data_IF_020379386060
#
_entry.id   IF_020379386060
#
_cell.length_a   1.000
_cell.length_b   1.000
_cell.length_c   1.000
_cell.angle_alpha   90.00
_cell.angle_beta   90.00
_cell.angle_gamma   90.00
#
_symmetry.space_group_name_H-M   'P 1'
#
loop_
_entity.id
_entity.type
_entity.pdbx_description
1 polymer ?
#
# COMPACT_ATOMS: atom_id res chain seq x y z
N UNK A 1 -12.05 -16.20 7.63
CA UNK A 1 -11.36 -15.29 6.30
C UNK A 1 -10.55 -16.38 5.75
N UNK A 2 -10.73 -16.17 4.36
CA UNK A 2 -10.27 -16.98 3.08
C UNK A 2 -9.42 -16.48 2.88
N UNK A 3 -7.86 -16.94 3.65
CA UNK A 3 -6.97 -16.23 3.17
C UNK A 3 -6.74 -17.19 1.38
N UNK A 4 -5.64 -15.87 0.97
CA UNK A 4 -4.97 -16.91 -0.43
C UNK A 4 -5.60 -16.32 -1.70
N UNK A 5 -5.74 -15.33 -1.93
CA UNK A 5 -5.89 -15.24 -3.50
C UNK A 5 -5.17 -14.78 -4.62
N UNK A 6 -5.16 -16.33 -5.23
CA UNK A 6 -3.86 -16.10 -6.27
C UNK A 6 -4.27 -15.18 -7.74
N UNK A 7 -5.26 -14.94 -7.61
CA UNK A 7 -5.51 -14.26 -8.71
C UNK A 7 -6.27 -12.51 -8.82
N UNK A 8 -5.21 -12.21 -7.32
CA UNK A 8 -5.08 -10.74 -7.26
C UNK A 8 -4.00 -10.36 -8.27
N UNK A 9 -3.99 -8.94 -8.66
CA UNK A 9 -3.53 -8.13 -9.56
C UNK A 9 -2.95 -6.92 -8.30
N UNK A 10 -1.57 -7.03 -8.65
CA UNK A 10 -0.55 -6.35 -7.22
C UNK A 10 -0.11 -5.46 -8.42
N UNK A 11 -0.46 -4.11 -8.32
CA UNK A 11 0.31 -2.95 -8.46
C UNK A 11 1.24 -2.39 -7.60
N UNK A 12 2.57 -1.85 -7.62
CA UNK A 12 3.02 -0.89 -6.61
C UNK A 12 3.94 -0.07 -6.97
N UNK A 13 4.07 0.95 -6.91
CA UNK A 13 4.70 2.30 -7.04
C UNK A 13 5.42 2.97 -6.17
N UNK A 14 6.52 2.92 -6.60
CA UNK A 14 7.84 3.83 -5.73
C UNK A 14 7.85 5.08 -5.78
N UNK A 15 7.52 5.90 -4.57
CA UNK A 15 7.38 7.34 -4.93
C UNK A 15 8.26 8.20 -5.32
N UNK A 16 8.04 8.71 -6.23
CA UNK A 16 8.97 10.05 -6.04
C UNK A 16 8.17 10.88 -7.22
N UNK A 17 9.02 12.03 -7.96
CA UNK A 17 9.11 13.28 -8.79
C UNK A 17 8.85 12.40 -10.09
N UNK A 18 7.87 12.05 -10.90
CA UNK A 18 7.75 11.89 -12.28
C UNK A 18 8.90 12.84 -13.47
N UNK A 19 8.86 13.83 -12.85
CA UNK A 19 9.81 14.94 -13.91
C UNK A 19 11.50 14.81 -13.77
N UNK A 20 11.67 13.92 -12.65
CA UNK A 20 13.48 14.02 -12.96
C UNK A 20 13.40 12.03 -12.40
N UNK A 21 12.47 11.58 -13.52
CA UNK A 21 13.04 9.98 -13.51
C UNK A 21 12.61 9.14 -12.08
N UNK A 22 12.35 9.77 -10.98
CA UNK A 22 12.57 9.56 -9.59
C UNK A 22 11.44 8.26 -9.33
N UNK A 23 10.55 7.81 -10.18
CA UNK A 23 8.89 7.39 -9.82
C UNK A 23 9.09 5.82 -10.58
N UNK A 24 9.07 4.89 -9.95
CA UNK A 24 9.07 3.59 -10.80
C UNK A 24 7.63 2.81 -10.48
N UNK A 25 7.08 1.67 -11.10
CA UNK A 25 6.34 0.53 -11.02
C UNK A 25 6.44 -0.41 -10.60
N UNK A 26 5.65 -1.51 -10.17
CA UNK A 26 5.83 -2.33 -10.92
C UNK A 26 4.06 -3.27 -10.91
N UNK A 27 3.99 -3.99 -11.86
CA UNK A 27 2.49 -4.68 -12.04
C UNK A 27 3.14 -6.36 -12.38
N UNK A 28 2.17 -7.28 -11.06
CA UNK A 28 2.16 -8.74 -11.10
C UNK A 28 0.45 -8.94 -11.24
N UNK A 29 0.22 -10.20 -12.36
CA UNK A 29 -0.63 -10.59 -12.81
C UNK A 29 -0.39 -12.26 -13.14
N UNK A 30 -1.21 -12.81 -12.57
CA UNK A 30 -1.35 -14.47 -12.69
C UNK A 30 -1.14 -14.68 -14.35
N UNK A 31 0.21 -15.35 -14.04
CA UNK A 31 0.31 -16.22 -15.22
C UNK A 31 1.24 -15.53 -16.51
N UNK A 32 1.59 -14.22 -16.31
CA UNK A 32 2.25 -13.35 -16.58
C UNK A 32 3.19 -12.67 -16.29
N UNK A 33 4.73 -12.34 -17.29
CA UNK A 33 5.62 -11.84 -16.47
C UNK A 33 5.51 -10.35 -15.56
N UNK A 34 6.39 -9.95 -14.93
CA UNK A 34 6.46 -9.22 -14.21
C UNK A 34 6.38 -7.62 -15.23
N UNK A 35 5.69 -6.64 -15.49
CA UNK A 35 5.72 -5.27 -15.82
C UNK A 35 6.37 -4.30 -15.43
N UNK A 36 7.24 -3.51 -15.73
CA UNK A 36 7.67 -2.22 -15.45
C UNK A 36 7.81 -1.03 -15.94
N UNK A 37 7.29 0.29 -14.95
CA UNK A 37 7.88 1.28 -15.95
C UNK A 37 8.27 2.25 -14.53
N UNK A 38 7.97 3.62 -15.64
CA UNK A 38 8.13 4.77 -14.91
C UNK A 38 7.17 5.80 -15.56
N UNK A 39 6.37 5.89 -16.54
CA UNK A 39 4.77 6.44 -16.81
C UNK A 39 3.65 5.93 -15.68
N UNK A 40 3.46 7.18 -15.09
CA UNK A 40 2.13 6.53 -14.11
C UNK A 40 1.31 6.46 -14.74
N UNK A 41 0.97 6.82 -16.01
CA UNK A 41 -0.70 7.10 -16.69
C UNK A 41 -0.46 5.44 -17.37
N UNK A 42 0.60 5.30 -17.87
CA UNK A 42 0.94 3.71 -17.98
C UNK A 42 0.74 2.64 -16.91
N UNK A 43 0.94 2.88 -15.73
CA UNK A 43 0.47 1.93 -14.20
C UNK A 43 -1.29 2.37 -14.27
N UNK A 44 -1.50 3.63 -14.19
CA UNK A 44 -3.36 3.48 -14.01
C UNK A 44 -4.03 2.54 -15.30
N UNK A 45 -3.66 2.46 -16.03
CA UNK A 45 -3.95 2.04 -17.45
C UNK A 45 -3.95 0.53 -17.32
N UNK A 46 -2.82 -0.18 -16.97
CA UNK A 46 -2.37 -1.40 -16.86
C UNK A 46 -3.06 -2.00 -15.85
N UNK A 47 -3.36 -0.97 -14.45
CA UNK A 47 -4.23 -1.98 -13.44
C UNK A 47 -5.50 -1.47 -13.89
N UNK A 48 -6.00 -0.65 -14.38
CA UNK A 48 -7.82 -0.40 -15.02
C UNK A 48 -7.97 -1.83 -15.28
N UNK A 49 -7.29 -1.80 -16.83
CA UNK A 49 -7.37 -3.31 -17.41
C UNK A 49 -7.52 -4.41 -16.76
N UNK A 50 -6.43 -4.49 -15.45
CA UNK A 50 -6.68 -6.09 -14.92
C UNK A 50 -8.00 -5.80 -14.54
N UNK A 51 -7.71 -4.56 -13.69
CA UNK A 51 -9.55 -4.42 -12.70
C UNK A 51 -10.92 -5.01 -13.37
N UNK A 52 -10.74 -5.30 -14.79
CA UNK A 52 -12.27 -5.12 -15.37
C UNK A 52 -12.46 -7.02 -14.90
N UNK A 53 -11.04 -7.70 -14.67
CA UNK A 53 -11.28 -9.51 -14.72
C UNK A 53 -11.12 -9.75 -13.48
N UNK A 54 -10.49 -9.23 -12.37
CA UNK A 54 -9.72 -9.43 -11.08
C UNK A 54 -9.88 -8.21 -10.01
N UNK A 55 -9.29 -8.76 -9.30
CA UNK A 55 -9.98 -8.15 -7.53
C UNK A 55 -7.89 -7.36 -7.93
N UNK A 56 -7.68 -6.22 -7.20
CA UNK A 56 -6.83 -5.62 -7.35
C UNK A 56 -6.31 -5.21 -5.74
N UNK A 57 -4.48 -5.49 -5.97
CA UNK A 57 -4.12 -4.53 -4.39
C UNK A 57 -3.03 -3.81 -5.01
N UNK A 58 -2.90 -2.27 -4.64
CA UNK A 58 -1.86 -1.39 -4.88
C UNK A 58 -0.80 -1.19 -3.93
N UNK A 59 -0.09 -0.64 -3.65
CA UNK A 59 1.05 0.09 -3.01
C UNK A 59 1.38 0.75 -3.31
N UNK A 60 1.77 1.88 -2.68
CA UNK A 60 2.90 2.70 -2.54
C UNK A 60 4.22 2.83 -1.32
N UNK A 61 5.60 3.07 -1.94
CA UNK A 61 6.37 3.29 -1.16
C UNK A 61 6.57 4.51 -0.84
N UNK A 62 5.88 5.36 0.18
CA UNK A 62 5.95 6.10 1.20
C UNK A 62 4.91 5.95 2.27
N UNK A 63 5.57 6.62 3.70
CA UNK A 63 4.49 6.57 5.06
C UNK A 63 3.11 6.80 4.19
N UNK A 64 2.44 6.22 4.43
CA UNK A 64 1.02 6.19 4.15
C UNK A 64 -0.15 6.87 5.28
N UNK A 65 0.05 6.79 6.36
CA UNK A 65 -0.68 7.22 7.79
C UNK A 65 0.36 8.10 8.79
N UNK A 66 0.42 9.13 9.40
CA UNK A 66 0.61 9.62 10.14
C UNK A 66 0.27 9.00 12.10
N UNK A 67 0.97 8.49 12.55
CA UNK A 67 0.70 8.52 14.00
C UNK A 67 -0.39 9.21 14.52
N UNK A 68 -1.08 9.22 15.78
CA UNK A 68 -2.20 10.39 16.46
C UNK A 68 -1.70 10.47 17.63
N UNK A 69 -0.62 10.11 18.57
CA UNK A 69 -0.20 9.74 19.56
C UNK A 69 -0.61 11.00 20.85
N UNK A 70 -1.74 11.00 21.90
CA UNK A 70 -1.73 11.73 23.13
C UNK A 70 -0.42 12.23 23.64
N UNK A 71 0.64 12.13 23.13
CA UNK A 71 1.96 13.01 23.87
C UNK A 71 2.37 13.90 23.12
N UNK A 72 2.68 15.05 22.93
CA UNK A 72 3.31 15.99 22.27
C UNK A 72 4.69 15.87 21.89
N UNK A 73 5.71 15.11 22.85
CA UNK A 73 6.61 14.99 22.41
C UNK A 73 7.10 13.73 21.62
N UNK A 74 5.92 12.77 21.27
CA UNK A 74 5.90 11.63 20.72
C UNK A 74 4.74 12.35 18.75
N UNK A 75 4.62 13.62 18.80
CA UNK A 75 3.89 13.73 17.29
C UNK A 75 4.88 13.18 16.14
N UNK A 76 6.45 13.54 16.39
CA UNK A 76 7.26 13.89 15.08
C UNK A 76 8.27 12.25 15.32
N UNK A 77 7.85 11.51 16.32
CA UNK A 77 8.66 9.97 16.59
C UNK A 77 8.41 9.49 15.39
N UNK A 78 9.16 8.68 15.05
CA UNK A 78 8.79 7.00 14.40
C UNK A 78 7.97 6.31 14.62
N UNK A 79 7.29 5.46 13.56
CA UNK A 79 5.95 4.59 13.76
C UNK A 79 6.81 3.10 14.42
N UNK A 80 6.34 2.45 15.32
CA UNK A 80 6.48 1.29 15.84
C UNK A 80 7.16 -0.02 14.57
N UNK A 81 8.16 -0.39 14.66
CA UNK A 81 8.48 -0.92 13.47
C UNK A 81 9.56 -0.13 12.21
N UNK A 82 9.30 0.84 12.12
CA UNK A 82 10.36 2.07 11.40
C UNK A 82 11.67 1.84 11.25
N UNK A 83 12.10 1.81 12.66
CA UNK A 83 13.58 1.78 12.67
C UNK A 83 14.00 3.11 13.40
N UNK A 84 15.22 3.26 12.56
CA UNK A 84 16.19 4.34 13.22
C UNK A 84 15.73 6.11 13.09
N UNK A 85 14.98 6.11 12.06
CA UNK A 85 15.10 7.19 10.92
C UNK A 85 13.33 7.42 11.24
N UNK A 86 12.38 8.28 11.42
CA UNK A 86 11.37 9.01 11.95
C UNK A 86 10.49 8.93 10.48
N UNK A 87 9.50 9.35 9.86
CA UNK A 87 8.88 9.34 8.71
C UNK A 87 8.48 10.89 8.57
N UNK A 88 9.41 11.24 9.70
CA UNK A 88 9.01 13.23 10.10
C UNK A 88 10.16 13.56 10.00
N UNK A 89 11.39 12.82 9.35
CA UNK A 89 12.46 13.70 8.77
C UNK A 89 12.59 14.00 7.57
N UNK A 90 13.88 14.68 7.50
CA UNK A 90 13.31 15.28 6.02
C UNK A 90 13.68 14.84 4.65
N UNK A 91 13.25 13.42 4.30
CA UNK A 91 13.12 12.40 3.47
C UNK A 91 11.96 12.04 3.40
N UNK A 92 11.93 10.87 4.52
CA UNK A 92 10.90 10.91 4.79
C UNK A 92 9.49 11.93 4.63
N UNK A 93 9.55 12.77 5.26
CA UNK A 93 8.52 14.16 5.34
C UNK A 93 8.38 14.96 3.96
N UNK A 94 9.39 15.00 3.31
CA UNK A 94 8.98 15.25 1.77
C UNK A 94 8.51 14.32 0.85
N UNK A 95 8.80 12.68 1.01
CA UNK A 95 7.92 11.54 0.10
C UNK A 95 6.52 11.39 0.65
N UNK A 96 6.37 11.39 1.85
CA UNK A 96 5.11 11.24 2.31
C UNK A 96 4.24 12.28 1.90
N UNK A 97 4.77 13.97 1.73
CA UNK A 97 3.72 14.97 0.63
C UNK A 97 3.66 14.84 -0.43
N UNK A 98 5.02 14.00 -1.22
CA UNK A 98 4.82 13.54 -2.89
C UNK A 98 3.71 12.45 -2.89
N UNK A 99 3.86 11.43 -2.13
CA UNK A 99 3.13 10.78 -2.16
C UNK A 99 1.48 10.80 -2.18
N UNK A 100 1.14 11.99 -1.58
CA UNK A 100 -0.73 12.48 -1.78
C UNK A 100 -0.87 12.94 -3.05
N UNK A 101 0.29 13.25 -3.93
CA UNK A 101 -0.31 13.79 -4.89
C UNK A 101 0.05 12.44 -5.74
N UNK A 102 0.83 11.79 -6.05
CA UNK A 102 0.94 10.85 -6.78
C UNK A 102 -0.43 9.05 -6.25
N UNK A 103 -0.54 9.29 -5.01
CA UNK A 103 -1.76 8.54 -4.59
C UNK A 103 -2.91 8.80 -5.09
N UNK A 104 -3.02 10.53 -4.79
CA UNK A 104 -4.42 10.80 -5.46
C UNK A 104 -4.74 10.55 -6.95
N UNK A 105 -3.48 10.56 -7.55
CA UNK A 105 -3.08 11.04 -9.11
C UNK A 105 -3.93 9.33 -9.54
N UNK A 106 -3.01 8.60 -9.05
CA UNK A 106 -3.44 7.15 -9.15
C UNK A 106 -4.94 6.95 -8.78
N UNK A 107 -5.33 7.32 -7.50
CA UNK A 107 -6.69 6.76 -7.42
C UNK A 107 -7.81 7.18 -7.82
N UNK A 108 -7.75 8.50 -8.55
CA UNK A 108 -8.64 9.61 -9.13
C UNK A 108 -8.64 8.77 -10.54
N UNK A 109 -7.54 8.32 -11.14
CA UNK A 109 -7.43 7.60 -12.34
C UNK A 109 -8.24 6.21 -12.52
N UNK A 110 -8.26 5.58 -11.70
CA UNK A 110 -8.60 3.95 -11.36
C UNK A 110 -9.96 4.28 -11.07
N UNK A 111 -10.72 5.13 -10.21
CA UNK A 111 -12.06 5.76 -10.46
C UNK A 111 -12.39 5.91 -11.54
N UNK A 112 -12.24 6.83 -12.74
CA UNK A 112 -12.41 6.77 -13.98
C UNK A 112 -13.14 5.92 -14.39
N UNK A 113 -11.39 4.92 -14.70
CA UNK A 113 -11.61 3.43 -14.88
C UNK A 113 -12.71 2.38 -14.83
N UNK A 114 -13.05 2.17 -13.38
CA UNK A 114 -13.44 1.49 -12.46
C UNK A 114 -14.60 2.12 -11.74
N UNK A 115 -15.28 2.59 -11.93
CA UNK A 115 -16.75 3.69 -11.63
C UNK A 115 -17.47 2.50 -10.29
N UNK A 116 -17.41 1.10 -10.72
CA UNK A 116 -18.48 0.69 -9.58
C UNK A 116 -17.76 -0.03 -8.85
N UNK A 117 -16.35 -0.20 -8.49
CA UNK A 117 -15.70 -0.97 -7.37
C UNK A 117 -15.49 -0.50 -6.20
N UNK A 118 -15.01 -1.09 -5.38
CA UNK A 118 -14.94 -0.79 -4.53
C UNK A 118 -13.61 -0.89 -3.60
N UNK A 119 -13.02 0.43 -2.59
CA UNK A 119 -12.17 0.53 -2.17
C UNK A 119 -11.80 0.13 -0.61
N UNK A 120 -10.64 -0.16 -0.43
CA UNK A 120 -10.29 -0.50 1.16
C UNK A 120 -9.11 -0.50 1.48
N UNK A 121 -8.54 0.26 2.63
CA UNK A 121 -7.41 0.01 3.63
C UNK A 121 -7.30 -1.16 4.32
N UNK A 122 -8.42 -2.06 4.71
CA UNK A 122 -8.56 -2.74 5.86
C UNK A 122 -8.41 -4.27 5.42
N UNK A 123 -7.30 -4.69 5.31
CA UNK A 123 -6.38 -5.82 4.83
C UNK A 123 -7.42 -7.44 5.60
N UNK A 124 -7.87 -7.19 6.07
CA UNK A 124 -9.43 -8.17 7.09
C UNK A 124 -10.55 -8.45 6.39
N UNK A 125 -10.78 -7.51 4.90
CA UNK A 125 -11.09 -7.48 3.98
C UNK A 125 -10.86 -7.40 3.07
N UNK A 126 -10.05 -8.50 2.36
CA UNK A 126 -9.74 -8.76 0.87
C UNK A 126 -10.20 -8.37 -0.22
N UNK A 127 -9.99 -8.04 -1.36
CA UNK A 127 -10.48 -7.57 -2.26
C UNK A 127 -11.25 -8.59 -3.28
N UNK A 128 -12.92 -8.85 -3.26
CA UNK A 128 -13.12 -10.18 -3.68
C UNK A 128 -13.85 -10.46 -5.18
N UNK A 129 -14.31 -8.93 -5.63
CA UNK A 129 -14.83 -8.80 -7.20
C UNK A 129 -13.83 -8.33 -7.72
N UNK A 130 -13.75 -8.46 -9.14
CA UNK A 130 -13.38 -7.84 -10.25
C UNK A 130 -13.36 -6.36 -9.75
N UNK A 131 -11.94 -5.92 -9.95
CA UNK A 131 -11.86 -4.32 -9.72
C UNK A 131 -12.06 -3.84 -8.23
N UNK A 132 -11.98 -4.46 -7.21
CA UNK A 132 -12.49 -4.12 -5.82
C UNK A 132 -10.44 -3.65 -5.69
N UNK A 133 -10.71 -2.81 -4.85
CA UNK A 133 -9.75 -2.22 -4.28
C UNK A 133 -9.45 -2.70 -3.10
N UNK A 134 -7.99 -2.93 -2.50
CA UNK A 134 -6.96 -2.89 -1.61
C UNK A 134 -5.63 -2.22 -1.45
N UNK A 135 -5.71 -1.03 -1.06
CA UNK A 135 -4.53 -0.17 -0.70
C UNK A 135 -3.35 -0.18 0.17
N UNK A 136 -2.28 -0.24 0.26
CA UNK A 136 -0.99 -0.32 1.08
C UNK A 136 0.02 -0.01 1.24
N UNK A 137 0.68 0.47 2.26
CA UNK A 137 1.90 0.69 1.89
C UNK A 137 2.90 -0.35 1.85
N UNK A 138 3.88 0.37 0.80
CA UNK A 138 5.11 -0.27 1.12
C UNK A 138 6.16 -0.22 1.70
N UNK A 139 6.94 -0.64 2.30
CA UNK A 139 8.52 0.08 3.01
C UNK A 139 9.54 -1.29 2.81
N UNK A 140 10.38 -0.23 1.37
CA UNK A 140 11.43 -1.04 0.93
C UNK A 140 12.77 -0.09 1.47
N UNK A 141 13.15 -1.10 2.52
CA UNK A 141 14.48 -0.64 3.24
C UNK A 141 15.88 -0.49 2.47
N UNK A 142 16.86 0.30 2.95
CA UNK A 142 17.69 -0.14 1.74
C UNK A 142 18.56 -1.01 1.72
N UNK A 143 18.35 -2.35 2.83
CA UNK A 143 19.38 -3.55 2.45
C UNK A 143 18.32 -4.29 1.46
N UNK A 144 17.30 -3.97 1.28
CA UNK A 144 16.28 -4.86 -0.26
C UNK A 144 16.27 -4.10 -0.95
N UNK A 145 16.91 -2.75 -1.51
CA UNK A 145 16.52 -1.74 -2.61
C UNK A 145 17.64 -2.50 -3.70
N UNK A 146 16.63 -2.51 -4.94
CA UNK A 146 17.40 -2.69 -6.17
C UNK A 146 17.83 -1.93 -6.64
N UNK A 147 18.17 -2.00 -8.46
CA UNK A 147 18.92 -1.07 -8.95
C UNK A 147 18.15 0.14 -9.60
N UNK A 148 17.11 0.44 -9.70
CA UNK A 148 16.20 1.17 -9.68
C UNK A 148 14.93 1.21 -9.11
N UNK A 149 14.07 2.36 -9.20
CA UNK A 149 12.70 2.61 -8.29
C UNK A 149 11.77 1.84 -8.82
N UNK A 150 11.52 0.96 -9.95
CA UNK A 150 11.08 -0.01 -10.72
C UNK A 150 11.32 -1.11 -10.01
N UNK A 151 12.69 -1.75 -9.87
CA UNK A 151 12.69 -2.63 -9.11
C UNK A 151 12.47 -2.34 -7.67
N UNK A 152 12.75 -1.52 -7.13
CA UNK A 152 11.78 -1.15 -5.61
C UNK A 152 10.48 -2.08 -5.14
N UNK A 153 9.98 -0.92 -6.57
CA UNK A 153 8.32 -1.24 -6.65
C UNK A 153 7.91 -2.90 -7.13
N UNK A 154 8.81 -3.45 -7.78
CA UNK A 154 8.68 -5.00 -7.79
C UNK A 154 8.98 -6.00 -6.84
N UNK A 155 9.98 -5.62 -5.78
CA UNK A 155 10.25 -6.32 -4.75
C UNK A 155 9.08 -6.35 -3.93
N UNK A 156 8.56 -5.05 -3.18
CA UNK A 156 7.22 -4.81 -2.30
C UNK A 156 6.06 -5.64 -3.32
N UNK A 157 6.51 -5.48 -4.92
CA UNK A 157 4.73 -6.26 -5.36
C UNK A 157 4.90 -7.98 -4.95
N UNK A 158 6.19 -8.58 -4.84
CA UNK A 158 6.90 -9.43 -4.91
C UNK A 158 5.99 -10.43 -3.66
N UNK A 159 6.40 -9.11 -2.61
CA UNK A 159 6.40 -9.47 -0.93
C UNK A 159 4.91 -9.21 -1.06
N UNK A 160 4.18 -8.01 -1.27
CA UNK A 160 2.69 -8.48 -1.52
C UNK A 160 1.66 -9.59 -2.18
N UNK A 161 2.16 -10.01 -2.80
CA UNK A 161 1.99 -11.29 -4.17
C UNK A 161 1.81 -12.41 -2.67
N UNK A 162 2.88 -12.82 -2.06
CA UNK A 162 3.63 -13.82 -1.40
C UNK A 162 2.26 -13.64 0.00
N UNK A 163 2.13 -12.68 0.43
CA UNK A 163 1.25 -12.45 2.28
C UNK A 163 -0.03 -12.33 1.61
N UNK A 164 -0.32 -12.01 0.40
CA UNK A 164 -2.09 -12.01 -0.17
C UNK A 164 -2.59 -13.33 -0.88
N UNK A 165 -1.36 -13.79 -1.57
CA UNK A 165 -1.46 -15.75 -2.22
C UNK A 165 -1.32 -16.47 -0.76
N UNK A 166 -0.57 -16.43 -0.01
CA UNK A 166 -0.99 -17.21 1.28
C UNK A 166 -1.91 -17.09 2.19
N UNK A 167 -2.15 -18.70 2.29
CA UNK A 167 -3.32 -19.43 3.32
C UNK A 167 -3.34 -18.81 4.72
N UNK A 168 -2.44 -18.37 5.26
CA UNK A 168 -1.97 -17.79 7.04
C UNK A 168 -2.45 -16.50 7.24
N UNK A 169 -2.57 -16.03 8.32
CA UNK A 169 -2.80 -14.71 8.92
C UNK A 169 -1.50 -14.09 8.75
N UNK A 170 -2.22 -12.60 8.56
CA UNK A 170 -0.28 -12.16 8.35
C UNK A 170 -0.91 -10.69 9.57
N UNK A 171 0.22 -10.12 9.75
CA UNK A 171 0.46 -8.59 10.57
C UNK A 171 1.38 -7.75 9.49
N UNK A 172 0.61 -6.25 9.74
CA UNK A 172 1.99 -5.50 8.84
C UNK A 172 2.99 -5.21 9.87
N UNK A 173 3.56 -4.52 9.39
CA UNK A 173 5.61 -4.62 9.55
C UNK A 173 5.61 -3.20 10.31
N UNK A 174 4.60 -2.17 10.52
CA UNK A 174 4.04 -0.99 10.99
C UNK A 174 3.08 -1.29 11.70
N UNK A 175 2.40 -0.84 12.78
CA UNK A 175 1.61 -1.23 13.76
C UNK A 175 0.80 0.13 14.53
N UNK A 176 0.07 0.85 14.31
CA UNK A 176 -0.06 1.65 15.38
C UNK A 176 -1.37 1.97 15.63
N UNK A 177 -1.77 2.36 16.99
CA UNK A 177 -3.19 1.88 17.39
C UNK A 177 -4.51 3.24 16.67
N UNK A 178 -3.47 4.34 17.05
CA UNK A 178 -4.38 5.57 16.49
C UNK A 178 -3.49 6.37 15.09
N UNK A 179 -4.18 6.87 14.44
CA UNK A 179 -3.13 7.05 13.19
C UNK A 179 -4.42 8.04 12.35
N UNK A 180 -3.67 8.92 11.59
CA UNK A 180 -4.13 9.78 10.22
C UNK A 180 -4.28 8.94 8.82
N UNK A 181 -4.90 8.15 8.47
CA UNK A 181 -4.70 7.75 7.68
C UNK A 181 -4.67 8.51 6.23
N UNK A 182 -3.89 8.20 5.41
CA UNK A 182 -3.90 9.02 4.02
C UNK A 182 -4.05 8.71 3.08
N UNK A 183 -4.10 7.09 3.36
CA UNK A 183 -4.45 6.57 1.93
C UNK A 183 -6.66 6.96 2.32
N UNK A 184 -6.57 6.75 3.36
CA UNK A 184 -8.19 6.93 4.01
C UNK A 184 -8.53 8.10 3.36
N UNK A 185 -7.36 9.06 3.45
CA UNK A 185 -8.07 11.01 2.94
C UNK A 185 -7.98 10.68 1.21
N UNK A 186 -7.35 10.14 0.58
CA UNK A 186 -7.40 10.22 -0.34
C UNK A 186 -8.65 8.95 -1.36
N UNK A 187 -8.88 8.25 -0.70
CA UNK A 187 -10.13 7.49 -0.94
C UNK A 187 -11.10 8.28 -0.65
N UNK A 188 -12.01 8.95 0.09
CA UNK A 188 -12.56 10.18 0.95
C UNK A 188 -12.43 11.15 -0.58
N UNK A 189 -11.21 11.59 -0.96
CA UNK A 189 -11.01 12.77 -1.59
C UNK A 189 -11.28 12.51 -3.02
N UNK A 190 -10.88 11.03 -3.30
CA UNK A 190 -10.67 10.39 -5.07
C UNK A 190 -12.67 9.69 -5.17
N UNK A 191 -13.64 9.89 -4.35
CA UNK A 191 -14.51 9.33 -4.21
C UNK A 191 -14.64 7.99 -4.51
N UNK A 192 -13.56 7.28 -3.38
CA UNK A 192 -13.62 5.47 -3.38
C UNK A 192 -14.37 5.29 -2.49
N UNK A 193 -15.10 5.95 -1.43
CA UNK A 193 -15.80 6.17 -0.22
C UNK A 193 -16.21 7.35 0.19
N UNK A 194 -17.37 7.26 0.89
CA UNK A 194 -18.04 8.46 1.54
C UNK A 194 -17.58 7.91 2.97
N UNK A 195 -17.86 6.89 3.38
CA UNK A 195 -17.13 6.86 4.89
C UNK A 195 -15.31 7.36 5.51
N UNK A 196 -16.08 8.35 6.04
CA UNK A 196 -15.27 8.78 7.29
C UNK A 196 -14.50 8.31 8.18
N UNK A 197 -14.87 7.07 8.69
CA UNK A 197 -14.02 5.87 9.51
C UNK A 197 -12.50 5.64 9.31
N UNK A 198 -12.32 5.57 7.48
CA UNK A 198 -11.24 5.58 6.85
C UNK A 198 -10.08 6.23 7.05
N UNK A 199 -10.42 7.38 7.33
CA UNK A 199 -9.92 8.57 7.78
C UNK A 199 -8.62 8.31 9.29
N UNK A 200 -9.25 6.75 9.91
CA UNK A 200 -8.65 6.61 11.62
C UNK A 200 -8.08 4.98 10.94
N UNK A 201 -8.39 4.41 9.93
CA UNK A 201 -7.95 3.47 9.16
C UNK A 201 -6.36 3.00 9.20
N UNK A 202 -5.70 2.28 9.97
CA UNK A 202 -4.28 1.91 9.48
C UNK A 202 -4.56 1.05 8.22
N UNK A 203 -3.11 1.62 7.71
CA UNK A 203 -2.91 0.17 6.03
C UNK A 203 -2.63 -0.98 6.81
N UNK A 204 -2.37 -1.73 5.55
CA UNK A 204 -1.27 -2.96 5.95
C UNK A 204 0.08 -1.98 5.23
N UNK A 205 0.93 -2.09 5.81
CA UNK A 205 2.58 -2.26 5.55
C UNK A 205 3.04 -3.05 5.25
N UNK A 206 3.87 -3.10 3.90
CA UNK A 206 4.06 -4.46 3.31
C UNK A 206 6.34 -4.65 3.39
N UNK A 207 6.82 -5.06 4.16
CA UNK A 207 7.88 -5.20 3.63
C UNK A 207 8.85 -5.87 4.16
N UNK A 208 9.38 -6.32 2.75
CA UNK A 208 10.49 -7.42 2.22
C UNK A 208 11.34 -7.93 4.09
N UNK A 209 11.96 -8.97 3.74
CA UNK A 209 12.41 -9.42 4.77
C UNK A 209 11.57 -9.54 6.31
N UNK A 210 10.61 -9.04 6.73
CA UNK A 210 10.12 -9.08 7.13
C UNK A 210 9.34 -10.05 7.82
N UNK A 211 8.69 -11.11 8.64
CA UNK A 211 8.49 -12.08 9.17
C UNK A 211 6.78 -11.43 9.40
N UNK A 212 6.15 -11.42 8.32
CA UNK A 212 4.49 -11.08 8.55
C UNK A 212 4.01 -12.04 9.10
N UNK A 213 4.11 -13.72 9.42
CA UNK A 213 3.83 -14.67 9.30
C UNK A 213 3.87 -15.13 11.05
N UNK A 214 4.79 -14.80 11.58
CA UNK A 214 4.82 -15.06 13.23
C UNK A 214 3.83 -14.30 14.20
N UNK A 215 3.97 -16.09 14.97
CA UNK A 215 2.25 -15.90 16.03
C UNK A 215 2.24 -14.90 17.17
N UNK A 216 3.40 -14.46 17.23
CA UNK A 216 3.23 -13.17 18.17
C UNK A 216 2.63 -12.39 18.32
N UNK A 217 1.17 -12.20 19.02
CA UNK A 217 0.04 -10.97 19.45
C UNK A 217 -1.28 -11.70 18.57
N UNK A 218 -1.42 -12.89 18.55
CA UNK A 218 -3.03 -13.00 18.18
C UNK A 218 -3.89 -12.97 19.49
N UNK A 219 -4.70 -11.66 19.75
CA UNK A 219 -5.26 -11.83 20.83
C UNK A 219 -5.60 -13.05 21.61
N UNK A 220 -5.90 -13.76 22.62
CA UNK A 220 -6.72 -15.35 22.67
C UNK A 220 -7.84 -15.24 22.47
N UNK A 221 -8.99 -16.14 22.10
CA UNK A 221 -10.18 -16.28 21.85
C UNK A 221 -11.03 -15.70 22.65
N UNK A 222 -12.19 -15.45 22.45
CA UNK A 222 -13.27 -14.92 23.99
C UNK A 222 -13.27 -16.16 24.27
N UNK A 223 -13.53 -15.79 25.87
CA UNK A 223 -14.36 -17.19 26.58
C UNK A 223 -15.69 -17.46 26.09
#
# INVERSE_FOLDING_TARGET
MTFGRPDIAIGVVDVGSPKSGKLGWAVLSQGEPPRLGKDLDAFVQAMTALGAAHPLAIGFEAPLFIPTPSEAMRILSGRRGEGSRPWSAGAGAAVTTAALAVVTYTLAGLRRGLPDATASVDVSHPPQRPGDLLAFEAFVTASAKGVDHADDALIAAREARALLGGDRPYRSAIDEPEVFSLLGAALLRTGWTHDLTVLSAPCLVVKPGFDHFSAESLPPPPD
#
